data_IF_792873587114
#
_entry.id   IF_792873587114
#
_cell.length_a   1.000
_cell.length_b   1.000
_cell.length_c   1.000
_cell.angle_alpha   90.00
_cell.angle_beta   90.00
_cell.angle_gamma   90.00
#
_symmetry.space_group_name_H-M   'P 1'
#
loop_
_entity.id
_entity.type
_entity.pdbx_description
1 polymer ?
#
# COMPACT_ATOMS: atom_id res chain seq x y z
N UNK A 1 8.64 -12.63 -1.66
CA UNK A 1 9.46 -11.54 -1.20
C UNK A 1 8.60 -10.44 -0.09
N UNK A 2 8.08 -9.34 -1.01
CA UNK A 2 6.57 -8.30 -0.18
C UNK A 2 6.10 -9.31 0.70
N UNK A 3 5.08 -9.67 0.23
CA UNK A 3 4.43 -10.70 0.67
C UNK A 3 4.84 -11.33 1.91
N UNK A 4 5.58 -12.48 1.58
CA UNK A 4 6.14 -13.60 2.30
C UNK A 4 6.68 -12.85 3.57
N UNK A 5 7.70 -11.78 3.71
CA UNK A 5 7.66 -10.77 4.77
C UNK A 5 6.78 -10.54 5.56
N UNK A 6 5.58 -9.85 5.00
CA UNK A 6 4.21 -9.46 5.90
C UNK A 6 3.35 -10.70 6.20
N UNK A 7 3.58 -11.65 5.75
CA UNK A 7 3.16 -13.14 6.22
C UNK A 7 3.95 -13.58 7.42
N UNK A 8 4.99 -13.32 7.61
CA UNK A 8 5.78 -13.78 8.21
C UNK A 8 5.69 -13.22 9.90
N UNK A 9 5.00 -11.88 9.69
CA UNK A 9 4.72 -10.85 10.47
C UNK A 9 2.92 -11.25 10.73
N UNK A 10 2.37 -11.92 10.47
CA UNK A 10 1.31 -12.49 10.71
C UNK A 10 -0.09 -11.64 9.94
N UNK A 11 0.77 -11.41 8.91
CA UNK A 11 -0.31 -10.33 7.77
C UNK A 11 -0.74 -11.86 6.97
N UNK A 12 -2.36 -11.82 6.37
CA UNK A 12 -3.30 -12.78 5.33
C UNK A 12 -2.67 -12.42 4.28
N UNK A 13 -2.07 -12.63 2.95
CA UNK A 13 -2.07 -12.34 2.00
C UNK A 13 -3.27 -12.37 1.17
N UNK A 14 -3.83 -11.33 0.50
CA UNK A 14 -5.00 -11.32 -0.34
C UNK A 14 -4.73 -11.18 -1.40
N UNK A 15 -5.29 -11.64 -2.35
CA UNK A 15 -5.36 -11.97 -3.68
C UNK A 15 -5.91 -10.23 -4.27
N UNK A 16 -5.29 -9.73 -5.49
CA UNK A 16 -5.58 -8.39 -5.98
C UNK A 16 -7.06 -8.32 -6.44
N UNK A 17 -7.48 -7.23 -6.03
CA UNK A 17 -9.12 -7.17 -6.53
C UNK A 17 -9.31 -6.60 -7.51
N UNK A 18 -10.71 -6.85 -8.63
CA UNK A 18 -10.49 -6.06 -9.64
C UNK A 18 -10.44 -5.05 -9.39
N UNK A 19 -10.11 -4.30 -10.69
CA UNK A 19 -9.92 -3.06 -11.09
C UNK A 19 -10.65 -2.07 -11.09
N UNK A 20 -12.22 -2.91 -11.77
CA UNK A 20 -13.40 -2.50 -11.77
C UNK A 20 -13.93 -2.07 -10.21
N UNK A 21 -14.20 -1.08 -9.49
CA UNK A 21 -14.84 -1.24 -8.29
C UNK A 21 -16.26 -1.56 -7.80
N UNK A 22 -16.17 -2.25 -6.75
CA UNK A 22 -17.39 -2.92 -6.51
C UNK A 22 -17.86 -2.07 -5.39
N UNK A 23 -19.18 -1.44 -5.51
CA UNK A 23 -19.72 -0.79 -4.57
C UNK A 23 -19.10 0.36 -4.21
N UNK A 24 -18.66 1.22 -5.02
CA UNK A 24 -17.67 2.54 -4.61
C UNK A 24 -18.01 3.34 -5.87
N UNK A 25 -18.98 4.31 -6.15
CA UNK A 25 -18.99 5.03 -6.94
C UNK A 25 -18.41 6.24 -7.25
N UNK A 26 -17.06 6.09 -6.10
CA UNK A 26 -16.46 7.50 -6.20
C UNK A 26 -15.53 7.24 -7.14
N UNK A 27 -15.35 6.19 -7.71
CA UNK A 27 -13.85 5.61 -8.59
C UNK A 27 -14.27 5.36 -9.40
N UNK A 28 -14.09 5.45 -10.55
CA UNK A 28 -13.96 4.72 -12.05
C UNK A 28 -13.32 3.26 -11.86
N UNK A 29 -12.03 3.70 -11.78
CA UNK A 29 -11.27 2.23 -11.44
C UNK A 29 -10.77 2.12 -10.47
N UNK A 30 -10.05 1.22 -9.84
CA UNK A 30 -9.00 1.55 -9.04
C UNK A 30 -7.46 1.78 -9.04
N UNK A 31 -7.55 2.98 -8.16
CA UNK A 31 -6.24 3.59 -8.36
C UNK A 31 -5.65 3.76 -6.89
N UNK A 32 -5.77 3.19 -5.94
CA UNK A 32 -4.52 2.37 -5.15
C UNK A 32 -5.16 1.59 -4.21
N UNK A 33 -4.16 0.61 -3.34
CA UNK A 33 -3.90 -0.69 -2.42
C UNK A 33 -4.98 -0.42 -1.58
N UNK A 34 -5.42 0.87 -0.97
CA UNK A 34 -6.66 1.03 0.25
C UNK A 34 -7.87 0.65 -0.49
N UNK A 35 -8.19 1.46 -1.88
CA UNK A 35 -9.63 1.81 -2.04
C UNK A 35 -10.16 -0.02 -1.79
N UNK A 36 -10.01 -0.39 -2.44
CA UNK A 36 -10.62 -1.80 -2.04
C UNK A 36 -10.97 -2.28 -0.73
N UNK A 37 -9.93 -1.87 -0.03
CA UNK A 37 -10.58 -1.93 1.65
C UNK A 37 -10.85 -0.71 2.69
N UNK A 38 -11.39 -0.11 2.08
CA UNK A 38 -12.42 1.08 2.89
C UNK A 38 -13.14 0.24 3.15
N UNK A 39 -14.33 -0.46 3.05
CA UNK A 39 -14.88 -0.94 3.94
C UNK A 39 -14.80 -1.33 6.13
N UNK A 40 -13.57 -2.19 5.51
CA UNK A 40 -12.66 -2.63 6.78
C UNK A 40 -12.40 -1.30 7.56
N UNK A 41 -12.03 0.06 6.95
CA UNK A 41 -11.79 0.81 7.63
C UNK A 41 -12.41 1.31 8.43
N UNK A 42 -14.19 1.35 7.59
CA UNK A 42 -14.75 2.29 8.22
C UNK A 42 -15.89 1.31 8.97
N UNK A 43 -15.72 0.45 9.06
CA UNK A 43 -16.13 -1.05 10.01
C UNK A 43 -17.84 -1.04 9.54
N UNK A 44 -17.89 -0.93 7.90
CA UNK A 44 -18.74 -1.67 7.21
C UNK A 44 -18.69 -3.06 7.18
N UNK A 45 -17.47 -3.57 7.02
CA UNK A 45 -17.01 -4.97 6.90
C UNK A 45 -16.26 -5.51 7.34
N UNK A 46 -16.11 -6.62 8.28
CA UNK A 46 -15.25 -7.25 9.19
C UNK A 46 -14.44 -7.60 8.20
N UNK A 47 -13.01 -7.14 8.33
CA UNK A 47 -11.66 -7.90 7.79
C UNK A 47 -11.39 -9.81 7.93
N UNK A 48 -11.18 -10.28 6.89
CA UNK A 48 -10.94 -11.45 6.96
C UNK A 48 -9.86 -11.87 8.54
N UNK A 49 -8.69 -10.87 8.61
CA UNK A 49 -7.54 -10.89 9.64
C UNK A 49 -7.80 -9.07 9.56
N UNK A 50 -7.05 -9.00 10.74
CA UNK A 50 -6.41 -7.76 11.15
C UNK A 50 -5.55 -7.31 10.74
N UNK A 51 -4.25 -8.18 10.01
CA UNK A 51 -3.11 -8.08 9.32
C UNK A 51 -3.68 -8.41 7.98
N UNK A 52 -3.11 -7.50 7.03
CA UNK A 52 -3.58 -7.70 6.01
C UNK A 52 -2.07 -7.68 5.04
N UNK A 53 -1.89 -8.10 4.02
CA UNK A 53 -0.92 -7.78 2.85
C UNK A 53 -1.62 -7.81 1.27
N UNK A 54 -1.06 -6.79 0.36
CA UNK A 54 -1.44 -7.14 -0.98
C UNK A 54 -0.70 -6.71 -2.01
N UNK A 55 -0.88 -7.11 -3.14
CA UNK A 55 0.20 -6.53 -4.21
C UNK A 55 -1.37 -6.16 -5.38
N UNK A 56 -1.87 -4.99 -4.70
CA UNK A 56 -3.17 -4.70 -5.58
C UNK A 56 -2.67 -3.70 -7.16
N UNK A 57 -3.03 -4.33 -8.34
CA UNK A 57 -3.21 -4.07 -9.41
C UNK A 57 -4.03 -2.13 -9.29
N UNK A 58 -3.53 -1.39 -9.94
CA UNK A 58 -3.99 -0.39 -10.14
C UNK A 58 -3.63 0.43 -11.35
N UNK A 59 -5.01 0.98 -11.53
CA UNK A 59 -4.59 2.58 -12.68
C UNK A 59 -4.59 4.12 -12.07
N UNK A 60 -3.94 4.26 -12.87
CA UNK A 60 -4.12 6.30 -13.01
C UNK A 60 -4.12 6.70 -14.09
N UNK A 61 -4.81 7.65 -14.37
CA UNK A 61 -4.57 7.98 -15.87
C UNK A 61 -4.20 9.42 -16.13
N UNK A 62 -4.15 10.44 -14.57
CA UNK A 62 -4.11 11.77 -14.30
C UNK A 62 -2.74 12.32 -15.06
N UNK A 63 -1.53 11.46 -15.22
CA UNK A 63 -0.19 11.59 -15.29
C UNK A 63 -0.32 11.01 -16.80
N UNK A 64 -1.29 10.52 -17.93
CA UNK A 64 -1.25 10.13 -19.36
C UNK A 64 -0.21 10.75 -20.24
N UNK A 65 -0.26 11.77 -20.29
CA UNK A 65 0.18 12.60 -21.48
C UNK A 65 1.74 12.71 -20.54
N UNK A 66 2.41 12.10 -19.38
CA UNK A 66 3.55 12.00 -19.49
C UNK A 66 4.34 11.25 -19.15
N UNK A 67 3.35 10.16 -19.45
CA UNK A 67 3.79 8.88 -20.00
C UNK A 67 4.79 8.90 -21.26
N UNK A 68 6.15 7.70 -21.30
CA UNK A 68 6.86 8.49 -22.26
C UNK A 68 7.89 9.10 -22.66
N UNK A 69 7.26 10.20 -21.81
CA UNK A 69 8.04 11.90 -21.64
C UNK A 69 8.78 11.92 -20.58
N UNK A 70 8.14 11.21 -19.48
CA UNK A 70 9.28 11.29 -17.86
C UNK A 70 9.84 10.14 -17.83
N UNK A 71 10.57 9.68 -17.23
CA UNK A 71 11.37 8.30 -16.77
C UNK A 71 10.34 7.25 -15.25
N UNK A 72 9.40 8.40 -14.60
CA UNK A 72 8.98 8.11 -13.72
C UNK A 72 7.04 7.69 -13.55
N UNK A 73 6.54 8.22 -14.71
CA UNK A 73 5.02 7.65 -15.00
C UNK A 73 4.63 6.76 -15.83
N UNK A 74 3.91 6.12 -15.03
CA UNK A 74 3.14 5.10 -15.75
C UNK A 74 1.62 5.04 -15.22
N UNK A 75 0.83 4.03 -16.16
CA UNK A 75 -1.08 4.47 -15.61
C UNK A 75 -1.22 2.96 -15.54
N UNK A 76 -0.61 2.04 -15.29
CA UNK A 76 -1.07 0.77 -14.61
C UNK A 76 0.31 0.37 -13.91
N UNK A 77 0.11 0.04 -12.56
CA UNK A 77 0.79 -0.19 -11.97
C UNK A 77 0.47 -1.59 -10.75
N UNK A 78 1.61 -1.91 -9.62
CA UNK A 78 1.11 -2.55 -8.67
C UNK A 78 1.06 -2.25 -7.46
N UNK A 79 0.42 -1.94 -6.54
CA UNK A 79 1.02 -1.26 -5.17
C UNK A 79 0.46 -2.56 -4.22
N UNK A 80 2.09 -2.21 -3.67
CA UNK A 80 2.59 -3.17 -1.97
C UNK A 80 1.80 -2.13 -1.30
N UNK A 81 1.24 -3.46 -0.19
CA UNK A 81 0.58 -2.49 0.85
C UNK A 81 0.60 -3.76 2.01
N UNK A 82 0.65 -3.18 3.54
CA UNK A 82 0.39 -3.58 4.39
C UNK A 82 -0.48 -3.22 5.32
N UNK A 83 -1.36 -3.45 5.71
CA UNK A 83 -2.84 -2.82 6.72
C UNK A 83 -2.50 -3.65 8.03
N UNK A 84 -3.40 -2.85 8.62
CA UNK A 84 -3.19 -2.64 10.35
C UNK A 84 -4.89 -2.44 10.32
N UNK A 85 -5.91 -3.29 10.93
CA UNK A 85 -7.59 -3.23 11.01
C UNK A 85 -7.07 -3.15 13.02
N UNK A 86 -6.95 -2.18 13.84
CA UNK A 86 -6.65 -1.86 15.06
C UNK A 86 -6.07 -2.82 15.57
N UNK A 87 -4.79 -3.18 15.19
CA UNK A 87 -3.92 -4.21 15.23
C UNK A 87 -2.29 -3.24 15.92
N UNK A 88 -1.45 -3.08 15.21
CA UNK A 88 -0.56 -2.23 15.50
C UNK A 88 -0.69 -1.21 14.43
N UNK A 89 0.42 -0.07 15.10
CA UNK A 89 0.46 1.41 14.73
C UNK A 89 1.89 1.86 14.23
N UNK A 90 2.18 2.50 14.39
CA UNK A 90 3.53 3.71 13.74
C UNK A 90 4.60 2.62 14.16
N UNK A 91 4.70 2.18 15.59
CA UNK A 91 5.74 1.60 15.91
C UNK A 91 6.31 0.41 15.03
N UNK A 92 5.50 -0.84 14.71
CA UNK A 92 5.94 -1.70 13.88
C UNK A 92 5.63 -1.54 12.94
N UNK A 93 5.00 -0.67 12.19
CA UNK A 93 4.94 -0.15 10.35
C UNK A 93 6.49 0.31 10.31
N UNK A 94 6.84 1.09 10.96
CA UNK A 94 8.20 2.09 11.17
C UNK A 94 9.12 0.66 10.91
N UNK A 95 9.77 -0.12 12.09
CA UNK A 95 10.38 -1.13 12.37
C UNK A 95 10.63 -1.94 11.19
N UNK A 96 9.57 -2.41 10.64
CA UNK A 96 9.28 -3.70 9.24
C UNK A 96 9.58 -2.84 8.12
N UNK A 97 9.44 -1.79 8.25
CA UNK A 97 9.64 -1.31 7.08
C UNK A 97 11.07 -0.68 7.27
N UNK A 98 11.87 -0.60 7.55
CA UNK A 98 13.20 -0.36 7.87
C UNK A 98 14.01 -1.87 7.86
N UNK A 99 13.44 -2.54 8.55
CA UNK A 99 14.09 -4.13 8.49
C UNK A 99 13.58 -4.50 6.88
N UNK A 100 12.62 -4.30 6.11
CA UNK A 100 12.46 -5.05 4.87
C UNK A 100 13.51 -4.30 3.97
N UNK A 101 13.11 -2.93 3.72
CA UNK A 101 14.42 -2.32 3.09
C UNK A 101 15.97 -2.58 3.24
N UNK A 102 16.45 -2.90 4.37
CA UNK A 102 17.84 -3.31 4.87
C UNK A 102 18.11 -4.32 4.86
N UNK A 103 17.56 -5.22 5.35
CA UNK A 103 17.48 -6.37 5.70
C UNK A 103 17.18 -7.76 4.68
N UNK A 104 15.72 -7.11 4.15
CA UNK A 104 15.40 -8.37 2.77
C UNK A 104 15.77 -7.78 1.82
N UNK A 105 15.48 -6.71 1.48
CA UNK A 105 16.18 -6.14 0.16
C UNK A 105 17.64 -5.40 -0.01
N UNK A 106 17.93 -5.61 1.32
CA UNK A 106 19.78 -4.96 1.41
C UNK A 106 20.36 -3.73 1.15
N UNK A 107 19.17 -2.76 0.72
CA UNK A 107 19.63 -1.39 0.52
C UNK A 107 20.48 -0.66 1.51
N UNK A 108 21.42 -0.01 1.09
CA UNK A 108 22.38 0.55 2.06
C UNK A 108 21.50 1.33 2.57
N UNK A 109 21.39 1.68 4.33
CA UNK A 109 21.25 2.55 5.26
C UNK A 109 21.48 4.29 4.58
N UNK A 110 22.54 4.24 4.50
CA UNK A 110 23.04 5.89 4.37
C UNK A 110 22.60 6.01 2.78
N UNK A 111 21.65 5.66 2.15
CA UNK A 111 20.78 6.26 1.13
C UNK A 111 19.35 6.32 1.77
N UNK A 112 19.31 6.17 2.63
CA UNK A 112 17.49 5.69 2.46
C UNK A 112 17.50 7.14 3.50
N UNK A 113 16.94 8.45 3.06
CA UNK A 113 15.94 9.26 3.75
C UNK A 113 14.82 9.67 4.01
N UNK A 114 14.63 9.09 5.32
CA UNK A 114 13.61 8.83 5.86
C UNK A 114 12.59 10.49 6.35
N UNK A 115 11.32 10.68 6.06
CA UNK A 115 10.64 12.16 6.30
C UNK A 115 9.35 11.32 6.84
N UNK A 116 9.40 12.25 8.04
CA UNK A 116 7.68 12.40 9.12
C UNK A 116 7.09 14.14 9.13
N UNK A 117 5.96 14.12 9.76
CA UNK A 117 5.62 15.18 10.05
C UNK A 117 5.02 15.51 11.24
N UNK A 118 5.16 16.70 11.80
CA UNK A 118 4.79 16.45 13.21
C UNK A 118 3.03 16.42 13.44
N UNK A 119 2.44 17.49 12.01
CA UNK A 119 1.36 18.26 11.97
C UNK A 119 0.97 17.33 10.31
N UNK A 120 -0.85 17.35 10.54
CA UNK A 120 -1.13 16.90 9.00
C UNK A 120 -1.53 17.56 7.85
N UNK A 121 -0.99 18.57 8.18
CA UNK A 121 -1.34 19.97 6.86
C UNK A 121 -0.04 19.79 6.76
N UNK A 122 0.30 19.99 5.16
CA UNK A 122 1.09 20.58 4.57
C UNK A 122 1.57 22.03 4.24
N UNK A 123 2.66 22.33 4.52
CA UNK A 123 2.60 23.96 4.31
C UNK A 123 2.74 24.20 2.97
#
# INVERSE_FOLDING_TARGET
>A
MYLEFFESKGHLALKSFSLVPKNDNSLLLINAGMAPLKPYFTGQEVPPRTRVTTCQKCIRTGDIENVGKTARHGTFFEMLGNFSFGDYFKHEAIAWSWEFLTEVIGLDPDRLYPVSYTHLTLP
#
